data_IF_993783843739
#
_entry.id   IF_993783843739
#
_cell.length_a   1.000
_cell.length_b   1.000
_cell.length_c   1.000
_cell.angle_alpha   90.00
_cell.angle_beta   90.00
_cell.angle_gamma   90.00
#
_symmetry.space_group_name_H-M   'P 1'
#
loop_
_entity.id
_entity.type
_entity.pdbx_description
1 polymer ?
#
# COMPACT_ATOMS: atom_id res chain seq x y z
N UNK A 1 3.48 19.54 -41.57
CA UNK A 1 2.68 19.75 -40.44
C UNK A 1 2.27 18.60 -39.60
N UNK A 2 1.67 19.15 -38.76
CA UNK A 2 1.77 18.03 -37.30
C UNK A 2 0.01 17.09 -37.15
N UNK A 3 0.69 15.83 -36.40
CA UNK A 3 -0.72 14.88 -36.22
C UNK A 3 -1.52 15.09 -35.41
N UNK A 4 -2.65 14.53 -36.06
CA UNK A 4 -3.57 14.07 -34.52
C UNK A 4 -4.78 13.24 -34.87
N UNK A 5 -5.54 12.26 -34.39
CA UNK A 5 -6.21 11.31 -34.57
C UNK A 5 -6.61 10.01 -33.73
N UNK A 6 -6.80 10.06 -32.59
CA UNK A 6 -6.37 9.21 -31.46
C UNK A 6 -7.29 8.19 -31.65
N UNK A 7 -7.01 6.70 -31.82
CA UNK A 7 -7.87 5.48 -32.33
C UNK A 7 -9.57 5.53 -31.56
N UNK A 8 -9.97 4.76 -32.41
CA UNK A 8 -11.53 4.19 -31.82
C UNK A 8 -11.53 3.02 -31.04
N UNK A 9 -11.38 3.21 -29.95
CA UNK A 9 -11.80 1.83 -28.90
C UNK A 9 -12.90 2.18 -27.57
N UNK A 10 -13.19 3.31 -27.21
CA UNK A 10 -13.16 3.17 -25.96
C UNK A 10 -15.23 3.30 -25.94
N UNK A 11 -15.68 4.01 -27.18
CA UNK A 11 -17.52 4.24 -27.28
C UNK A 11 -18.32 2.91 -26.98
N UNK A 12 -17.58 1.61 -27.41
CA UNK A 12 -19.18 0.48 -27.40
C UNK A 12 -19.15 -0.24 -26.24
N UNK A 13 -19.03 0.17 -25.19
CA UNK A 13 -18.89 -0.73 -24.06
C UNK A 13 -19.91 0.17 -23.19
N UNK A 14 -20.71 1.26 -23.43
CA UNK A 14 -21.30 1.65 -22.56
C UNK A 14 -23.24 1.61 -23.31
N UNK A 15 -23.28 1.18 -24.30
CA UNK A 15 -24.76 0.78 -24.57
C UNK A 15 -25.57 -0.34 -24.43
N UNK A 16 -24.22 -1.46 -24.25
CA UNK A 16 -24.53 -2.89 -23.58
C UNK A 16 -25.63 -2.91 -22.30
N UNK A 17 -25.43 -1.77 -21.36
CA UNK A 17 -25.93 -2.16 -20.44
C UNK A 17 -27.33 -1.42 -19.69
N UNK A 18 -27.67 -0.83 -20.75
CA UNK A 18 -29.01 -0.25 -20.73
C UNK A 18 -30.61 -1.31 -20.52
N UNK A 19 -30.06 -2.65 -21.43
CA UNK A 19 -31.34 -3.61 -21.49
C UNK A 19 -30.85 -4.83 -20.37
N UNK A 20 -30.05 -4.92 -19.41
CA UNK A 20 -29.98 -6.12 -18.47
C UNK A 20 -31.42 -5.90 -17.62
N UNK A 21 -31.59 -7.06 -17.12
CA UNK A 21 -32.82 -7.11 -16.16
C UNK A 21 -31.97 -6.78 -14.61
N UNK A 22 -32.68 -6.20 -14.06
CA UNK A 22 -31.82 -6.17 -12.76
C UNK A 22 -31.40 -7.06 -12.04
N UNK A 23 -31.54 -8.16 -12.22
CA UNK A 23 -30.99 -9.51 -11.31
C UNK A 23 -29.91 -10.24 -12.45
N UNK A 24 -29.67 -9.83 -13.68
CA UNK A 24 -28.00 -9.87 -14.28
C UNK A 24 -26.81 -8.62 -13.51
N UNK A 25 -27.17 -8.08 -12.60
CA UNK A 25 -25.97 -6.82 -11.92
C UNK A 25 -25.43 -8.29 -11.27
N UNK A 26 -24.71 -9.07 -11.35
CA UNK A 26 -23.91 -9.80 -10.50
C UNK A 26 -22.87 -9.08 -9.66
N UNK A 27 -22.46 -9.06 -8.55
CA UNK A 27 -21.74 -8.46 -7.75
C UNK A 27 -20.89 -7.59 -8.16
N UNK A 28 -21.30 -5.62 -7.94
CA UNK A 28 -19.93 -5.15 -8.96
C UNK A 28 -19.08 -4.80 -7.35
N UNK A 29 -19.06 -5.07 -6.40
CA UNK A 29 -18.51 -4.94 -5.09
C UNK A 29 -17.01 -5.42 -5.45
N UNK A 30 -16.39 -6.39 -6.37
CA UNK A 30 -15.05 -6.77 -6.73
C UNK A 30 -14.62 -5.88 -7.65
N UNK A 31 -15.57 -4.95 -8.27
CA UNK A 31 -14.73 -3.84 -9.42
C UNK A 31 -14.09 -2.44 -8.34
N UNK A 32 -13.11 -2.62 -7.12
CA UNK A 32 -12.31 -2.14 -7.15
C UNK A 32 -10.87 -2.40 -8.18
N UNK A 33 -9.94 -1.19 -8.57
CA UNK A 33 -9.22 -1.30 -8.88
C UNK A 33 -8.17 -2.11 -8.31
N UNK A 34 -7.57 -3.09 -8.05
CA UNK A 34 -6.70 -3.57 -7.05
C UNK A 34 -5.39 -3.11 -7.75
N UNK A 35 -5.02 -1.92 -6.37
CA UNK A 35 -3.88 -1.48 -6.06
C UNK A 35 -3.04 -2.34 -5.48
N UNK A 36 -1.87 -3.25 -6.04
CA UNK A 36 -0.64 -4.00 -6.14
C UNK A 36 0.19 -4.23 -5.13
N UNK A 37 0.73 -4.89 -4.04
CA UNK A 37 2.41 -4.53 -3.39
C UNK A 37 2.81 -4.35 -4.36
N UNK A 38 3.48 -3.04 -4.06
CA UNK A 38 5.03 -2.65 -4.56
C UNK A 38 6.15 -2.67 -4.42
N UNK A 39 6.47 -3.52 -2.96
CA UNK A 39 7.53 -3.68 -2.78
C UNK A 39 7.87 -5.17 -2.86
N UNK A 40 9.04 -5.19 -3.46
CA UNK A 40 10.62 -6.27 -3.53
C UNK A 40 11.37 -6.38 -2.38
N UNK A 41 11.92 -8.01 -2.15
CA UNK A 41 13.07 -7.89 -1.21
C UNK A 41 14.26 -6.81 -1.59
N UNK A 42 14.37 -6.25 -2.84
CA UNK A 42 15.75 -5.39 -3.13
C UNK A 42 15.29 -4.15 -2.76
N UNK A 43 13.94 -3.34 -2.73
CA UNK A 43 13.47 -2.46 -1.85
C UNK A 43 13.95 -2.10 -0.89
N UNK A 44 13.26 -3.21 -0.09
CA UNK A 44 13.24 -3.54 1.19
C UNK A 44 14.59 -3.61 1.85
N UNK A 45 15.31 -4.53 1.15
CA UNK A 45 16.97 -4.11 1.70
C UNK A 45 17.59 -2.67 1.48
N UNK A 46 17.57 -2.22 0.51
CA UNK A 46 17.89 -1.06 0.29
C UNK A 46 17.10 0.25 1.07
N UNK A 47 15.82 -0.22 1.63
CA UNK A 47 15.41 0.45 3.08
C UNK A 47 15.91 0.42 4.21
N UNK A 48 16.15 -1.21 4.57
CA UNK A 48 16.10 -1.97 5.97
C UNK A 48 17.69 -2.47 5.56
N UNK A 49 18.98 -1.66 5.40
CA UNK A 49 20.06 -2.08 5.51
C UNK A 49 20.93 -2.05 6.96
N UNK A 50 21.66 -2.55 7.43
CA UNK A 50 22.82 -2.77 8.17
C UNK A 50 22.32 -1.78 9.60
N UNK A 51 21.95 -2.58 10.70
CA UNK A 51 22.26 -4.09 10.82
C UNK A 51 20.40 -4.94 10.65
N UNK A 52 20.10 -3.99 9.99
CA UNK A 52 18.69 -5.37 9.60
C UNK A 52 18.69 -6.03 8.26
N UNK A 53 18.18 -6.95 7.91
CA UNK A 53 18.22 -7.95 6.93
C UNK A 53 16.93 -8.45 6.98
N UNK A 54 16.27 -8.21 5.80
CA UNK A 54 14.56 -8.67 4.81
C UNK A 54 15.19 -10.29 4.92
N UNK A 55 13.81 -11.34 5.71
CA UNK A 55 13.72 -12.25 5.07
C UNK A 55 12.76 -12.47 3.96
N UNK A 56 12.57 -13.69 3.28
CA UNK A 56 12.15 -14.14 2.56
C UNK A 56 10.14 -14.10 2.55
N UNK A 57 9.73 -13.28 1.82
CA UNK A 57 8.10 -12.88 1.90
C UNK A 57 7.23 -14.82 2.31
N UNK A 58 6.90 -14.44 3.43
CA UNK A 58 5.87 -15.44 4.11
C UNK A 58 4.56 -14.79 3.11
N UNK A 59 4.29 -15.68 1.52
CA UNK A 59 2.84 -15.33 0.93
C UNK A 59 1.52 -16.04 1.44
N UNK A 60 1.32 -16.23 2.57
CA UNK A 60 0.32 -16.95 2.77
C UNK A 60 0.14 -16.21 3.88
N UNK A 61 0.24 -15.18 4.23
CA UNK A 61 0.18 -13.97 5.24
C UNK A 61 0.78 -13.05 4.56
N UNK A 62 1.73 -12.69 3.68
CA UNK A 62 1.95 -11.26 2.83
C UNK A 62 2.55 -10.50 3.85
N UNK A 63 3.67 -11.02 4.75
CA UNK A 63 4.58 -9.94 5.75
C UNK A 63 6.25 -10.82 5.05
N UNK A 64 6.92 -9.76 5.14
CA UNK A 64 8.71 -9.77 5.37
C UNK A 64 9.08 -9.88 6.33
N UNK A 65 9.50 -11.15 6.90
CA UNK A 65 10.65 -10.85 8.37
C UNK A 65 11.21 -9.95 8.33
N UNK A 66 11.81 -8.93 9.40
CA UNK A 66 12.28 -8.24 9.60
C UNK A 66 13.19 -9.06 10.77
N UNK A 67 14.75 -9.27 10.24
CA UNK A 67 16.00 -9.46 11.50
C UNK A 67 16.55 -8.21 11.63
N UNK A 68 16.99 -8.54 12.90
CA UNK A 68 18.14 -7.83 13.43
C UNK A 68 19.87 -8.56 13.46
N UNK A 69 20.70 -7.97 12.73
CA UNK A 69 21.91 -8.76 13.08
C UNK A 69 22.70 -8.61 14.54
N UNK A 70 23.07 -9.64 15.13
CA UNK A 70 23.77 -9.54 15.97
C UNK A 70 24.62 -10.41 16.61
N UNK A 71 25.86 -10.45 17.62
CA UNK A 71 26.67 -10.93 17.65
C UNK A 71 26.81 -12.54 18.02
N UNK A 72 25.48 -12.74 18.29
CA UNK A 72 25.34 -14.42 18.64
C UNK A 72 24.09 -15.17 17.34
N UNK A 73 23.71 -14.23 16.82
CA UNK A 73 23.07 -14.53 15.41
C UNK A 73 22.16 -13.31 15.04
N UNK A 74 21.23 -14.08 13.78
CA UNK A 74 20.26 -12.73 13.77
C UNK A 74 19.02 -13.05 14.26
N UNK A 75 18.02 -12.15 15.34
CA UNK A 75 16.91 -11.96 15.75
C UNK A 75 15.64 -11.09 15.09
N UNK A 76 14.47 -11.91 14.77
CA UNK A 76 13.54 -11.52 14.96
C UNK A 76 12.93 -10.67 15.19
N UNK A 77 13.08 -9.45 14.47
CA UNK A 77 12.49 -8.08 15.63
C UNK A 77 11.00 -7.39 14.94
N UNK A 78 10.66 -8.11 13.70
CA UNK A 78 9.18 -7.36 13.45
C UNK A 78 8.89 -8.01 12.31
N UNK A 79 7.37 -7.46 11.52
CA UNK A 79 7.40 -7.91 10.08
C UNK A 79 7.25 -6.79 9.38
N UNK A 80 7.03 -7.30 8.40
CA UNK A 80 7.42 -5.47 7.31
C UNK A 80 6.27 -5.86 6.37
N UNK A 81 5.26 -5.12 5.77
CA UNK A 81 3.67 -5.44 5.17
C UNK A 81 3.30 -4.17 4.42
N UNK A 82 2.57 -4.15 3.10
CA UNK A 82 2.04 -3.38 2.98
C UNK A 82 0.56 -3.16 3.43
N UNK A 83 -0.18 -1.89 3.21
CA UNK A 83 -1.56 -2.08 3.90
C UNK A 83 -2.30 -2.22 2.46
N UNK A 84 -1.93 -2.44 1.78
CA UNK A 84 -3.09 -2.94 0.49
C UNK A 84 -3.33 -4.21 0.37
N UNK A 85 -2.33 -5.14 0.92
CA UNK A 85 -2.33 -6.57 1.05
C UNK A 85 -3.82 -6.78 2.33
N UNK A 86 -3.62 -6.31 2.90
CA UNK A 86 -4.72 -6.76 4.14
C UNK A 86 -6.16 -5.79 4.15
N UNK A 87 -6.19 -4.49 4.12
CA UNK A 87 -6.84 -3.53 4.04
C UNK A 87 -6.80 -2.45 2.70
N UNK A 88 -7.63 -2.94 1.98
CA UNK A 88 -7.70 -0.98 1.25
C UNK A 88 -8.35 0.16 1.39
N UNK A 89 -7.96 0.83 2.20
CA UNK A 89 -8.34 1.75 2.93
C UNK A 89 -8.76 3.00 1.66
N UNK A 90 -10.34 3.43 1.02
CA UNK A 90 -10.13 4.14 -0.12
C UNK A 90 -9.61 5.49 0.57
N UNK A 91 -9.31 6.20 -0.79
CA UNK A 91 -8.89 7.64 -0.24
C UNK A 91 -10.37 8.20 -0.61
N UNK A 92 -10.14 9.87 -0.74
CA UNK A 92 -11.02 10.59 -0.95
C UNK A 92 -11.28 10.59 -2.57
N UNK A 93 -10.65 10.13 -3.54
CA UNK A 93 -11.23 10.36 -4.99
C UNK A 93 -10.98 8.45 -5.26
N UNK A 94 -11.75 7.98 -3.86
CA UNK A 94 -12.02 6.50 -3.77
C UNK A 94 -10.65 5.43 -4.61
N UNK A 95 -9.21 6.11 -4.63
CA UNK A 95 -8.25 5.32 -4.86
C UNK A 95 -7.67 5.11 -3.14
N UNK A 96 -7.40 3.82 -3.21
CA UNK A 96 -6.75 3.27 -1.65
C UNK A 96 -5.18 3.52 -2.18
N UNK A 97 -4.61 4.31 -0.66
CA UNK A 97 -3.75 4.54 0.01
C UNK A 97 -2.73 3.10 -0.15
N UNK A 98 -1.36 3.07 -0.21
CA UNK A 98 -0.29 2.14 0.46
C UNK A 98 0.23 2.48 1.14
N UNK A 99 0.24 2.07 1.86
CA UNK A 99 1.27 2.48 3.04
C UNK A 99 2.25 1.30 3.81
N UNK A 100 3.36 1.38 3.91
CA UNK A 100 4.59 0.72 4.10
C UNK A 100 4.69 0.39 5.75
N UNK A 101 4.50 -0.43 6.50
CA UNK A 101 4.42 -0.65 8.05
C UNK A 101 4.91 -1.63 8.07
N UNK A 102 6.22 -1.37 9.48
CA UNK A 102 6.74 -2.21 10.18
C UNK A 102 6.32 -2.61 11.24
N UNK A 103 5.92 -3.45 11.54
CA UNK A 103 5.19 -3.81 13.16
C UNK A 103 6.44 -4.78 13.83
N UNK A 104 6.45 -4.25 15.17
CA UNK A 104 7.13 -4.91 15.99
C UNK A 104 6.73 -6.15 16.72
N UNK A 105 7.20 -7.36 17.16
CA UNK A 105 6.61 -8.21 17.96
C UNK A 105 5.88 -8.22 18.70
N UNK A 106 5.73 -6.71 19.50
CA UNK A 106 4.54 -6.62 20.89
C UNK A 106 4.15 -5.39 20.05
N UNK A 107 3.93 -5.04 19.05
CA UNK A 107 2.89 -4.16 17.99
C UNK A 107 3.71 -2.77 18.28
N UNK A 108 4.42 -2.32 18.66
CA UNK A 108 4.99 -1.55 18.46
C UNK A 108 4.97 -1.09 16.71
N UNK A 109 5.04 0.02 16.87
CA UNK A 109 4.96 0.88 14.72
C UNK A 109 6.75 1.12 15.12
N UNK A 110 7.59 0.36 14.50
CA UNK A 110 8.96 0.51 13.91
C UNK A 110 9.53 1.47 12.73
N UNK A 111 8.29 1.20 12.12
CA UNK A 111 8.39 2.34 10.79
C UNK A 111 7.23 2.06 10.34
N UNK A 112 6.62 3.61 9.17
CA UNK A 112 5.09 3.69 8.94
C UNK A 112 5.98 4.46 7.50
N UNK A 113 5.21 4.41 6.62
CA UNK A 113 5.71 5.36 4.90
C UNK A 113 4.41 5.19 4.03
N UNK A 114 4.23 6.34 3.66
CA UNK A 114 3.45 6.64 2.33
C UNK A 114 4.25 5.96 1.17
N UNK A 115 3.71 4.53 0.42
CA UNK A 115 4.54 4.46 -0.79
C UNK A 115 3.87 4.60 -2.40
N UNK A 116 2.23 4.84 -2.39
CA UNK A 116 1.54 5.36 -3.00
C UNK A 116 0.49 5.69 -2.80
N UNK A 117 -0.13 7.04 -3.30
CA UNK A 117 -1.42 7.82 -3.50
C UNK A 117 -1.64 8.21 -4.29
N UNK A 118 -3.16 8.90 -4.32
CA UNK A 118 -3.60 9.58 -5.35
C UNK A 118 -4.25 10.81 -5.16
N UNK A 119 -4.15 11.77 -4.10
CA UNK A 119 -4.88 12.65 -4.20
C UNK A 119 -4.49 14.39 -4.20
N UNK A 120 -5.72 14.79 -5.12
CA UNK A 120 -5.70 16.13 -5.94
C UNK A 120 -5.12 17.05 -4.76
N UNK A 121 -5.62 17.09 -3.84
CA UNK A 121 -5.39 18.01 -2.25
C UNK A 121 -3.99 17.69 -2.19
N UNK A 122 -3.17 16.75 -2.32
CA UNK A 122 -1.83 16.79 -1.92
C UNK A 122 -0.68 16.58 -3.20
N UNK A 123 -1.44 17.03 -4.14
CA UNK A 123 -0.81 16.87 -5.57
C UNK A 123 -0.81 18.57 -6.29
N UNK A 124 -1.97 19.46 -5.70
CA UNK A 124 -2.15 20.66 -6.46
C UNK A 124 -2.16 21.83 -5.58
N UNK A 125 -2.33 21.57 -4.07
CA UNK A 125 -2.27 22.03 -2.53
C UNK A 125 -1.05 21.75 -1.56
N UNK A 126 -1.41 21.45 -1.07
CA UNK A 126 -0.03 21.63 0.50
C UNK A 126 0.62 21.32 0.48
N UNK A 127 1.23 20.46 -1.13
CA UNK A 127 2.36 18.90 -0.97
C UNK A 127 2.13 18.07 -0.33
N UNK A 128 2.70 16.79 -0.85
CA UNK A 128 3.09 15.27 0.04
C UNK A 128 3.33 15.58 1.37
N UNK A 129 3.98 16.31 1.51
CA UNK A 129 4.92 16.41 3.25
C UNK A 129 3.98 16.33 4.22
N UNK A 130 2.63 16.70 4.40
CA UNK A 130 2.13 16.96 5.23
C UNK A 130 1.31 15.23 5.69
N UNK A 131 0.93 14.59 4.43
CA UNK A 131 0.56 13.16 4.48
C UNK A 131 1.83 12.33 4.64
N UNK A 132 2.97 12.18 4.53
CA UNK A 132 4.33 11.78 4.82
C UNK A 132 4.50 11.99 6.47
N UNK A 133 4.90 12.98 6.95
CA UNK A 133 4.74 13.56 8.19
C UNK A 133 3.55 12.92 9.23
N UNK A 134 2.27 12.95 8.52
CA UNK A 134 1.36 12.35 9.41
C UNK A 134 1.64 11.06 9.43
N UNK A 135 2.15 10.21 9.02
CA UNK A 135 2.31 8.67 8.54
C UNK A 135 3.53 8.35 9.42
N UNK A 136 4.21 9.04 9.15
CA UNK A 136 5.70 9.16 9.52
C UNK A 136 5.82 9.09 11.07
N UNK A 137 4.54 10.02 11.96
CA UNK A 137 4.60 10.18 13.35
C UNK A 137 3.91 8.58 13.84
N UNK A 138 3.08 7.59 13.17
CA UNK A 138 3.08 6.22 14.08
C UNK A 138 4.55 6.18 14.31
N UNK A 139 5.53 6.15 13.62
CA UNK A 139 6.72 5.64 14.66
C UNK A 139 6.98 5.54 15.50
N UNK A 140 7.20 4.76 16.82
CA UNK A 140 7.13 4.46 18.17
C UNK A 140 6.06 4.63 18.73
N UNK A 141 5.09 4.68 18.19
CA UNK A 141 3.73 4.33 19.00
C UNK A 141 3.57 2.35 18.82
N UNK A 142 2.47 2.29 19.64
CA UNK A 142 2.20 0.74 20.22
C UNK A 142 0.83 0.93 19.90
N UNK A 143 0.40 -0.06 19.29
CA UNK A 143 -0.80 -1.05 19.53
C UNK A 143 -1.67 -1.02 20.68
N UNK A 144 -0.40 -1.48 21.83
CA UNK A 144 -1.03 -1.91 22.84
C UNK A 144 -1.06 -0.72 24.26
N UNK A 145 -0.42 0.58 23.59
CA UNK A 145 -0.63 1.48 25.01
C UNK A 145 -1.99 2.38 25.11
N UNK A 146 -1.96 2.19 26.44
CA UNK A 146 -3.31 2.51 27.20
C UNK A 146 -2.90 3.82 27.13
N UNK A 147 -4.38 4.78 26.84
CA UNK A 147 -4.32 5.96 26.89
C UNK A 147 -4.48 6.88 28.63
#
# INVERSE_FOLDING_TARGET
MLKTGLSFVVVPILILFLSMPAWAGGDLSGWQPKVVSVMDKVKLEAIYTDPFVVGDKDEDVAVWPLYKQEVTGQNLVGYIYESIEFSSIPGFMGVPYNVLVVLGLKGEFLDARVLYHREPMFIEGYGEKPMHDFVAQYSGLSLTAKY
#
